data_IF_448356755633
#
_entry.id   IF_448356755633
#
_cell.length_a   1.000
_cell.length_b   1.000
_cell.length_c   1.000
_cell.angle_alpha   90.00
_cell.angle_beta   90.00
_cell.angle_gamma   90.00
#
_symmetry.space_group_name_H-M   'P 1'
#
loop_
_entity.id
_entity.type
_entity.pdbx_description
1 polymer ?
#
# COMPACT_ATOMS: atom_id res chain seq x y z
N UNK A 1 -32.33 14.37 -9.89
CA UNK A 1 -31.55 13.55 -9.57
C UNK A 1 -30.52 14.10 -9.08
N UNK A 2 -29.81 13.14 -7.64
CA UNK A 2 -27.99 13.57 -7.79
C UNK A 2 -27.56 12.96 -9.25
N UNK A 3 -26.78 13.61 -10.10
CA UNK A 3 -26.29 13.41 -11.56
C UNK A 3 -25.04 12.37 -11.10
N UNK A 4 -24.76 12.21 -10.18
CA UNK A 4 -23.50 11.14 -9.30
C UNK A 4 -23.99 10.36 -8.29
N UNK A 5 -23.92 8.81 -8.14
CA UNK A 5 -23.61 7.99 -7.10
C UNK A 5 -22.12 7.48 -6.62
N UNK A 6 -22.19 7.38 -5.55
CA UNK A 6 -21.26 6.66 -4.74
C UNK A 6 -20.90 5.72 -4.67
N UNK A 7 -20.05 4.56 -4.02
CA UNK A 7 -19.80 3.15 -2.95
C UNK A 7 -18.44 3.17 -2.46
N UNK A 8 -18.60 3.02 -1.53
CA UNK A 8 -16.92 2.28 -0.85
C UNK A 8 -16.63 1.03 -1.96
N UNK A 9 -15.56 0.87 -2.39
CA UNK A 9 -15.00 -0.32 -3.13
C UNK A 9 -14.48 -1.06 -2.31
N UNK A 10 -13.56 -0.52 -1.30
CA UNK A 10 -12.21 -1.18 -0.28
C UNK A 10 -12.42 -0.29 0.77
N UNK A 11 -11.81 -0.81 1.58
CA UNK A 11 -11.53 -0.36 3.34
C UNK A 11 -10.32 -1.01 4.00
N UNK A 12 -9.58 -0.36 5.08
CA UNK A 12 -8.94 -0.58 5.59
C UNK A 12 -9.46 -2.18 6.50
N UNK A 13 -8.59 -3.18 6.42
CA UNK A 13 -9.08 -4.37 6.93
C UNK A 13 -9.78 -5.75 5.83
N UNK A 14 -9.99 -5.19 4.72
CA UNK A 14 -10.63 -6.12 3.62
C UNK A 14 -9.24 -6.70 3.38
N UNK A 15 -9.68 -7.84 3.48
CA UNK A 15 -8.84 -9.90 3.04
C UNK A 15 -8.49 -9.43 1.61
N UNK A 16 -7.32 -8.73 0.88
CA UNK A 16 -7.23 -8.69 -0.48
C UNK A 16 -6.94 -9.78 -1.57
N UNK A 17 -5.95 -10.93 -0.48
CA UNK A 17 -5.68 -12.08 -1.04
C UNK A 17 -5.58 -13.54 -0.25
N UNK A 18 -6.09 -14.85 -1.18
CA UNK A 18 -5.58 -16.07 -0.05
C UNK A 18 -4.88 -16.05 1.21
N UNK A 19 -3.85 -15.16 0.85
CA UNK A 19 -2.75 -15.38 2.05
C UNK A 19 -3.33 -14.63 3.18
N UNK A 20 -4.19 -14.11 3.35
CA UNK A 20 -4.79 -13.22 4.45
C UNK A 20 -4.27 -11.69 4.34
N UNK A 21 -3.46 -11.38 3.62
CA UNK A 21 -3.39 -10.15 3.54
C UNK A 21 -4.20 -9.01 3.57
N UNK A 22 -4.83 -8.30 4.15
CA UNK A 22 -5.42 -6.68 4.47
C UNK A 22 -5.06 -5.80 3.91
N UNK A 23 -6.48 -4.94 3.45
CA UNK A 23 -5.85 -3.50 2.68
C UNK A 23 -5.78 -2.73 3.74
N UNK A 24 -4.38 -1.30 3.72
CA UNK A 24 -3.81 -0.79 4.46
C UNK A 24 -4.66 0.26 4.69
N UNK A 25 -4.46 0.75 5.53
CA UNK A 25 -4.98 2.13 6.23
C UNK A 25 -4.77 3.75 5.60
N UNK A 26 -5.46 5.09 5.67
CA UNK A 26 -5.64 6.02 5.29
C UNK A 26 -5.15 5.55 3.50
N UNK A 27 -5.72 5.71 3.05
CA UNK A 27 -4.97 5.47 1.45
C UNK A 27 -4.94 7.10 0.77
N UNK A 28 -3.94 7.12 -0.01
CA UNK A 28 -3.54 8.21 -0.59
C UNK A 28 -3.37 7.87 -2.04
N UNK A 29 -2.35 8.63 -2.82
CA UNK A 29 -2.33 8.33 -4.48
C UNK A 29 -2.58 6.69 -4.94
N UNK A 30 -3.56 6.81 -5.69
CA UNK A 30 -4.54 5.73 -6.57
C UNK A 30 -3.95 5.45 -7.66
N UNK A 31 -3.46 4.60 -8.63
CA UNK A 31 -3.39 4.57 -9.75
C UNK A 31 -3.82 3.11 -10.57
N UNK A 32 -4.32 3.93 -11.68
CA UNK A 32 -4.71 2.12 -12.56
C UNK A 32 -4.01 1.85 -13.60
N UNK A 33 -3.79 0.70 -13.60
CA UNK A 33 -3.19 0.17 -14.86
C UNK A 33 -4.01 -0.78 -15.69
N UNK A 34 -4.84 -0.51 -16.14
CA UNK A 34 -5.78 -1.05 -17.31
C UNK A 34 -4.80 -2.32 -18.40
N UNK A 35 -5.15 -3.46 -17.97
CA UNK A 35 -4.57 -4.82 -19.32
C UNK A 35 -5.23 -4.79 -20.35
N UNK A 36 -7.16 -4.25 -20.35
CA UNK A 36 -7.54 -4.25 -21.01
C UNK A 36 -8.88 -3.69 -21.24
N UNK A 37 -9.94 -3.37 -21.60
CA UNK A 37 -11.43 -2.92 -21.59
C UNK A 37 -11.84 -2.92 -20.07
N UNK A 38 -11.99 -4.17 -19.50
CA UNK A 38 -12.71 -4.95 -18.83
C UNK A 38 -12.39 -5.06 -17.30
N UNK A 39 -10.89 -5.28 -17.84
CA UNK A 39 -9.76 -5.78 -16.22
C UNK A 39 -8.61 -4.65 -15.93
N UNK A 40 -7.78 -4.72 -14.81
CA UNK A 40 -6.56 -4.45 -15.02
C UNK A 40 -6.44 -4.11 -13.40
N UNK A 41 -5.24 -3.50 -12.59
CA UNK A 41 -4.65 -3.54 -11.77
C UNK A 41 -5.04 -1.74 -10.58
N UNK A 42 -5.14 -2.09 -9.52
CA UNK A 42 -5.24 -0.80 -9.05
C UNK A 42 -4.37 -0.56 -7.81
N UNK A 43 -3.07 0.21 -8.17
CA UNK A 43 -2.36 0.68 -6.83
C UNK A 43 -2.85 2.13 -5.58
N UNK A 44 -2.66 1.35 -5.04
CA UNK A 44 -3.20 2.26 -3.76
C UNK A 44 -1.77 2.70 -2.66
N UNK A 45 -1.59 3.96 -2.48
CA UNK A 45 -0.60 4.00 -1.18
C UNK A 45 -1.41 3.77 -0.01
N UNK A 46 -0.65 3.41 1.16
CA UNK A 46 -1.04 4.01 2.51
C UNK A 46 -0.41 4.33 3.26
N UNK A 47 -0.83 5.82 3.43
CA UNK A 47 0.33 6.85 4.37
C UNK A 47 0.68 6.56 5.73
N UNK A 48 -0.23 6.34 6.29
CA UNK A 48 -0.11 6.34 7.81
C UNK A 48 -1.36 5.53 7.95
N UNK A 49 -1.35 4.83 9.58
CA UNK A 49 -2.27 4.36 10.24
C UNK A 49 -2.95 5.03 11.64
N UNK A 50 -4.37 5.29 11.33
CA UNK A 50 -4.65 6.03 12.66
C UNK A 50 -5.09 4.64 13.40
N UNK A 51 -3.74 4.32 15.06
CA UNK A 51 -3.79 3.69 15.88
C UNK A 51 -4.50 4.09 16.79
N UNK A 52 -5.34 4.96 16.85
CA UNK A 52 -6.61 5.37 18.10
C UNK A 52 -7.87 4.69 17.43
N UNK A 53 -8.05 4.09 16.46
CA UNK A 53 -9.46 3.42 15.63
C UNK A 53 -8.86 1.89 15.48
N UNK A 54 -7.59 1.41 15.21
CA UNK A 54 -7.10 -0.23 14.78
C UNK A 54 -6.52 -0.58 16.51
N UNK A 55 -5.96 0.45 17.39
CA UNK A 55 -5.25 -0.07 18.53
C UNK A 55 -6.06 0.55 19.89
N UNK A 56 -7.51 1.00 19.71
CA UNK A 56 -7.79 1.84 21.00
C UNK A 56 -7.05 1.59 22.32
N UNK A 57 -6.59 2.71 22.66
CA UNK A 57 -6.09 2.35 24.17
C UNK A 57 -4.41 2.07 24.37
N UNK A 58 -4.11 1.65 23.10
CA UNK A 58 -2.84 0.71 23.52
C UNK A 58 -1.93 1.82 23.35
N UNK A 59 -0.68 1.50 24.02
CA UNK A 59 0.28 2.86 24.10
C UNK A 59 1.51 2.87 23.01
N UNK A 60 2.20 3.76 22.55
CA UNK A 60 2.83 3.11 21.09
C UNK A 60 4.31 2.89 21.31
N UNK A 61 4.70 2.78 23.07
CA UNK A 61 5.53 2.08 23.13
C UNK A 61 5.70 0.56 22.66
N UNK A 62 4.76 0.23 22.28
CA UNK A 62 4.64 -1.62 22.69
C UNK A 62 5.01 -1.79 21.19
N UNK A 63 5.09 -3.03 21.30
CA UNK A 63 5.48 -4.03 19.75
C UNK A 63 4.48 -4.14 18.82
N UNK A 64 3.49 -4.40 19.91
CA UNK A 64 2.07 -4.46 19.00
C UNK A 64 1.50 -3.28 17.85
N UNK A 65 1.79 -2.31 18.83
CA UNK A 65 1.13 -0.74 18.52
C UNK A 65 2.25 -0.27 17.28
N UNK A 66 3.33 -0.59 17.20
CA UNK A 66 4.55 -0.84 15.97
C UNK A 66 4.50 -1.71 14.90
N UNK A 67 4.25 -2.97 15.43
CA UNK A 67 3.87 -3.85 14.39
C UNK A 67 2.63 -3.42 13.60
N UNK A 68 1.14 -3.10 14.33
CA UNK A 68 0.16 -2.83 13.37
C UNK A 68 0.22 -1.94 12.41
N UNK A 69 1.29 -0.85 13.12
CA UNK A 69 1.40 0.39 12.30
C UNK A 69 2.30 0.21 10.84
N UNK A 70 3.16 -0.46 10.79
CA UNK A 70 3.74 -1.05 9.93
C UNK A 70 3.33 -1.73 8.81
N UNK A 71 2.25 -2.55 9.56
CA UNK A 71 1.67 -3.50 8.75
C UNK A 71 0.26 -2.77 7.87
N UNK A 72 -0.03 -1.53 8.64
CA UNK A 72 -0.97 -0.64 7.98
C UNK A 72 -0.53 0.50 6.89
N UNK A 73 0.62 0.41 6.85
CA UNK A 73 1.87 1.22 5.79
C UNK A 73 1.95 0.74 4.90
N UNK A 74 2.78 1.81 3.78
CA UNK A 74 2.87 1.03 2.50
C UNK A 74 2.08 1.35 1.12
N UNK A 75 1.29 0.12 0.83
CA UNK A 75 0.37 0.09 -0.30
C UNK A 75 -0.03 -1.13 -0.89
N UNK A 76 -1.03 -1.26 -1.66
CA UNK A 76 -1.54 -2.38 -1.78
C UNK A 76 -1.83 -2.26 -3.58
N UNK A 77 -1.71 -3.31 -4.12
CA UNK A 77 -1.94 -3.95 -5.25
C UNK A 77 -3.48 -4.98 -5.53
N UNK A 78 -4.55 -4.47 -6.22
CA UNK A 78 -5.97 -4.79 -6.18
C UNK A 78 -6.12 -5.06 -7.69
N UNK A 79 -6.34 -6.36 -8.22
CA UNK A 79 -6.95 -6.80 -9.07
C UNK A 79 -8.51 -6.02 -9.08
N UNK A 80 -8.92 -4.90 -10.56
CA UNK A 80 -10.00 -4.97 -10.62
C UNK A 80 -10.72 -5.19 -11.75
N UNK A 81 -11.91 -5.45 -11.89
CA UNK A 81 -13.07 -6.25 -12.92
C UNK A 81 -13.72 -5.06 -13.28
N UNK A 82 -14.55 -4.81 -14.58
CA UNK A 82 -15.86 -4.49 -14.73
C UNK A 82 -16.92 -5.16 -14.82
N UNK A 83 -17.83 -5.00 -14.31
CA UNK A 83 -19.34 -5.86 -14.51
C UNK A 83 -19.87 -6.09 -15.31
N UNK A 84 -20.30 -7.04 -16.36
CA UNK A 84 -21.29 -6.63 -17.06
C UNK A 84 -22.05 -5.91 -17.39
N UNK A 85 -22.07 -4.78 -18.40
CA UNK A 85 -22.74 -3.49 -18.01
C UNK A 85 -22.76 -2.51 -17.27
N UNK A 86 -21.63 -2.58 -16.21
CA UNK A 86 -22.05 -1.72 -14.78
C UNK A 86 -20.20 -1.15 -14.45
N UNK A 87 -20.26 -1.34 -13.44
CA UNK A 87 -18.82 -0.29 -12.59
C UNK A 87 -18.17 -1.07 -12.46
N UNK A 88 -17.10 -0.98 -12.48
CA UNK A 88 -15.70 -1.73 -12.09
C UNK A 88 -15.52 -2.07 -10.48
N UNK A 89 -15.51 -3.05 -10.16
CA UNK A 89 -15.39 -3.80 -8.87
C UNK A 89 -14.29 -4.42 -8.61
N UNK A 90 -13.27 -4.44 -7.20
CA UNK A 90 -12.25 -5.19 -6.77
C UNK A 90 -12.69 -6.33 -7.04
N UNK A 91 -11.85 -7.20 -7.15
CA UNK A 91 -11.48 -8.83 -7.06
C UNK A 91 -10.91 -9.72 -6.06
N UNK A 92 -11.73 -10.07 -4.47
CA UNK A 92 -11.27 -9.72 -3.52
C UNK A 92 -11.83 -11.49 -3.04
N UNK A 93 -11.22 -12.36 -2.51
CA UNK A 93 -9.96 -12.27 -2.36
C UNK A 93 -9.09 -12.62 -3.75
N UNK A 94 -8.23 -12.10 -4.91
CA UNK A 94 -7.14 -12.54 -5.67
C UNK A 94 -5.83 -13.01 -5.39
N UNK A 95 -5.99 -14.02 -6.36
CA UNK A 95 -3.98 -14.58 -5.68
C UNK A 95 -3.07 -13.29 -6.13
N UNK A 96 -3.19 -12.78 -7.70
CA UNK A 96 -2.50 -11.26 -8.10
C UNK A 96 -2.28 -10.34 -6.87
N UNK A 97 -3.66 -10.21 -5.77
CA UNK A 97 -3.24 -9.56 -5.18
C UNK A 97 -1.97 -9.29 -4.41
N UNK A 98 -1.26 -7.96 -3.64
CA UNK A 98 -0.55 -8.18 -2.91
C UNK A 98 0.12 -7.11 -1.89
N UNK A 99 0.31 -6.95 -0.64
CA UNK A 99 0.82 -6.24 -0.09
C UNK A 99 2.10 -5.91 -0.74
N UNK A 100 2.21 -4.41 -0.36
CA UNK A 100 4.22 -3.41 -0.24
C UNK A 100 3.60 -3.07 1.70
N UNK A 101 3.83 -3.51 2.67
CA UNK A 101 3.92 -3.22 3.66
C UNK A 101 5.08 -3.02 4.64
N UNK A 102 5.13 -2.19 5.59
CA UNK A 102 6.15 -1.46 6.52
C UNK A 102 7.27 -2.51 7.34
N UNK A 103 6.86 -3.73 7.26
CA UNK A 103 6.98 -4.73 8.44
C UNK A 103 7.53 -5.87 8.17
N UNK A 104 7.16 -6.43 6.65
CA UNK A 104 7.84 -7.28 5.97
C UNK A 104 8.27 -7.50 4.92
N UNK A 105 7.91 -6.68 4.22
CA UNK A 105 8.23 -6.47 2.81
C UNK A 105 9.61 -6.22 2.43
N UNK A 106 10.12 -7.04 1.50
CA UNK A 106 11.40 -6.99 1.25
C UNK A 106 11.97 -6.42 -0.02
N UNK A 107 12.63 -4.78 0.02
CA UNK A 107 12.40 -4.36 -1.18
C UNK A 107 13.98 -4.06 -1.77
N UNK A 108 14.40 -4.42 -3.13
CA UNK A 108 15.68 -4.30 -3.25
C UNK A 108 15.85 -3.03 -4.02
N UNK A 109 17.06 -2.77 -2.93
CA UNK A 109 17.84 -1.05 -3.78
C UNK A 109 18.49 -1.39 -5.24
N UNK A 110 18.21 -0.57 -6.32
CA UNK A 110 19.07 -0.46 -7.57
C UNK A 110 19.41 0.78 -7.52
N UNK A 111 19.99 0.71 -8.94
CA UNK A 111 21.06 2.12 -9.24
C UNK A 111 22.32 2.56 -8.23
N UNK A 112 22.88 3.56 -8.42
CA UNK A 112 24.47 3.71 -7.94
C UNK A 112 24.45 3.33 -6.11
N UNK A 113 23.34 3.87 -5.06
CA UNK A 113 23.36 3.92 -4.03
C UNK A 113 23.47 2.02 -3.40
N UNK A 114 23.25 1.41 -4.34
CA UNK A 114 22.58 -0.48 -3.83
C UNK A 114 24.61 -0.60 -3.70
N UNK A 115 24.38 -1.64 -2.47
CA UNK A 115 25.63 -1.93 -1.92
C UNK A 115 26.64 -1.12 -1.34
N UNK A 116 26.47 0.35 -1.31
CA UNK A 116 27.43 1.73 -1.12
C UNK A 116 27.78 1.60 0.57
N UNK A 117 28.77 2.32 1.49
CA UNK A 117 29.22 2.71 2.19
C UNK A 117 27.74 3.13 2.66
N UNK A 118 27.16 4.06 2.19
CA UNK A 118 25.99 4.85 2.35
C UNK A 118 24.76 4.07 3.10
N UNK A 119 24.60 3.21 2.56
CA UNK A 119 23.76 1.96 2.69
C UNK A 119 24.45 1.02 3.67
N UNK A 120 25.78 1.37 4.28
CA UNK A 120 26.20 0.16 5.31
C UNK A 120 26.63 -1.11 4.31
N UNK A 121 26.57 -0.89 2.67
CA UNK A 121 26.59 -2.95 2.24
C UNK A 121 25.66 -2.98 1.89
N UNK A 122 24.14 -2.39 2.49
CA UNK A 122 23.42 -3.16 2.19
C UNK A 122 22.37 -3.08 0.72
N UNK A 123 22.06 -3.94 -0.14
CA UNK A 123 21.33 -3.81 -1.18
C UNK A 123 19.85 -3.92 -1.41
N UNK A 124 19.26 -4.58 0.46
CA UNK A 124 17.66 -4.56 0.22
C UNK A 124 17.63 -3.51 1.74
N UNK A 125 15.88 -3.31 1.58
CA UNK A 125 15.53 -2.71 3.21
C UNK A 125 14.34 -3.74 2.81
N UNK A 126 14.07 -3.65 4.51
CA UNK A 126 12.52 -3.82 4.78
C UNK A 126 11.58 -2.47 4.67
N UNK A 127 10.45 -2.95 4.16
CA UNK A 127 9.24 -2.34 4.39
C UNK A 127 9.74 -0.77 3.30
N UNK A 128 7.98 -0.33 3.26
CA UNK A 128 7.73 1.13 2.42
C UNK A 128 7.41 1.71 3.34
N UNK A 129 7.15 3.18 4.01
CA UNK A 129 7.12 3.98 4.69
C UNK A 129 6.58 5.32 4.12
N UNK A 130 5.45 5.80 5.06
CA UNK A 130 4.93 7.04 4.26
C UNK A 130 4.33 7.65 2.82
N UNK A 131 4.33 6.31 2.38
CA UNK A 131 3.73 6.49 1.00
C UNK A 131 2.83 7.29 0.31
N UNK A 132 3.07 8.64 0.09
CA UNK A 132 1.88 9.92 -0.54
C UNK A 132 1.37 9.79 -1.78
N UNK A 133 2.85 10.26 -2.75
CA UNK A 133 2.31 9.98 -3.89
C UNK A 133 2.77 9.12 -4.61
N UNK A 134 2.82 9.24 -6.13
CA UNK A 134 3.17 8.55 -6.95
C UNK A 134 3.07 8.88 -8.28
N UNK A 135 3.32 7.46 -9.38
CA UNK A 135 3.02 7.68 -10.90
C UNK A 135 3.11 6.75 -11.35
N UNK A 136 2.77 6.55 -12.42
CA UNK A 136 2.73 5.39 -13.46
C UNK A 136 3.55 6.04 -14.98
N UNK A 137 4.79 4.58 -14.84
CA UNK A 137 5.38 4.77 -15.89
C UNK A 137 4.24 4.68 -17.42
N UNK A 138 5.25 4.98 -18.39
CA UNK A 138 4.57 4.85 -19.95
C UNK A 138 4.49 3.07 -20.21
N UNK A 139 5.57 2.16 -20.17
CA UNK A 139 5.66 1.06 -19.70
C UNK A 139 4.99 0.08 -18.96
N UNK A 140 4.34 0.78 -17.99
CA UNK A 140 2.85 -0.41 -17.07
C UNK A 140 3.95 -0.45 -15.83
N UNK A 141 4.36 0.48 -15.21
CA UNK A 141 4.76 0.03 -13.85
C UNK A 141 4.33 1.42 -12.78
N UNK A 142 4.10 0.95 -11.82
CA UNK A 142 3.07 1.98 -10.95
C UNK A 142 4.57 2.16 -10.01
N UNK A 143 4.66 3.89 -9.34
CA UNK A 143 5.64 4.10 -8.49
C UNK A 143 5.03 4.96 -7.61
N UNK A 144 5.55 4.69 -6.10
CA UNK A 144 5.53 4.88 -5.02
C UNK A 144 6.33 6.02 -4.32
N UNK A 145 5.69 7.35 -3.74
CA UNK A 145 6.72 8.10 -2.97
C UNK A 145 6.85 8.11 -1.48
N UNK A 146 7.75 7.72 -1.00
CA UNK A 146 8.06 7.79 0.68
C UNK A 146 8.51 8.98 0.55
N UNK A 147 7.36 10.06 1.86
CA UNK A 147 7.64 11.39 1.83
C UNK A 147 8.13 11.57 3.33
N UNK A 148 6.73 11.11 4.31
CA UNK A 148 7.54 11.45 5.78
C UNK A 148 7.78 10.47 6.22
N UNK A 149 8.75 9.75 5.79
CA UNK A 149 9.23 8.47 6.78
C UNK A 149 10.14 8.47 8.18
N UNK A 150 10.83 9.46 7.98
CA UNK A 150 11.08 9.97 9.20
C UNK A 150 10.35 10.23 10.76
N UNK A 151 8.91 10.28 10.36
CA UNK A 151 8.06 10.21 11.15
C UNK A 151 7.93 8.97 12.15
N UNK A 152 8.73 7.85 11.43
CA UNK A 152 8.86 6.69 11.43
C UNK A 152 9.95 6.33 12.11
N UNK A 153 10.70 6.71 12.54
CA UNK A 153 12.01 6.77 13.96
C UNK A 153 12.09 7.86 14.67
N UNK A 154 12.67 7.64 15.66
CA UNK A 154 12.89 8.24 16.89
C UNK A 154 14.95 8.19 17.13
N UNK A 155 14.99 9.08 18.11
CA UNK A 155 16.01 9.38 18.87
C UNK A 155 15.95 8.14 19.50
N UNK A 156 17.51 7.73 19.55
CA UNK A 156 17.83 6.39 21.01
C UNK A 156 17.43 7.01 22.09
#
# INVERSE_FOLDING_TARGET
SPEFEYETLLKQGDVINPAGEEYGDHNDYLAIIQRDETTGWVWSNHENATMKFLLPGEKDDTMKYIETRLRNMGGSVVRIEKTPGGPWRPVLPHPDNFRVDGLRSRLKFTGPAAGSDWLFGADEAIGSLGNCGGGISPWGTFFTAEENFKDTWGDP
#
